data_IF_498517431264
#
_entry.id   IF_498517431264
#
_cell.length_a   1.000
_cell.length_b   1.000
_cell.length_c   1.000
_cell.angle_alpha   90.00
_cell.angle_beta   90.00
_cell.angle_gamma   90.00
#
_symmetry.space_group_name_H-M   'P 1'
#
loop_
_entity.id
_entity.type
_entity.pdbx_description
1 polymer ?
#
# COMPACT_ATOMS: atom_id res chain seq x y z
N UNK A 1 -16.34 3.02 1.02
CA UNK A 1 -14.91 3.10 0.75
C UNK A 1 -14.62 4.61 -0.13
N UNK A 2 -13.33 5.44 0.40
CA UNK A 2 -13.08 6.76 0.16
C UNK A 2 -11.84 6.21 -0.30
N UNK A 3 -11.18 6.34 -1.47
CA UNK A 3 -9.61 6.60 -2.15
C UNK A 3 -9.52 7.56 -2.56
N UNK A 4 -8.19 8.02 -1.37
CA UNK A 4 -7.67 9.07 -1.85
C UNK A 4 -5.81 8.64 -2.09
N UNK A 5 -5.68 9.69 -3.26
CA UNK A 5 -4.48 9.68 -3.59
C UNK A 5 -3.32 11.09 -3.33
N UNK A 6 -2.33 10.96 -2.94
CA UNK A 6 -1.48 11.95 -2.36
C UNK A 6 0.02 12.29 -3.31
N UNK A 7 0.09 11.68 -4.12
CA UNK A 7 1.30 11.39 -4.75
C UNK A 7 0.76 12.63 -5.85
N UNK A 8 1.82 13.66 -5.51
CA UNK A 8 1.89 14.96 -6.49
C UNK A 8 2.39 14.84 -7.70
N UNK A 9 2.92 14.10 -8.15
CA UNK A 9 3.55 13.44 -9.01
C UNK A 9 3.15 12.71 -10.57
N UNK A 10 2.58 11.36 -9.69
CA UNK A 10 2.20 10.34 -10.99
C UNK A 10 0.57 10.36 -10.53
N UNK A 11 0.06 10.43 -9.47
CA UNK A 11 -1.60 10.68 -9.17
C UNK A 11 -2.32 9.16 -9.94
N UNK A 12 -1.39 8.06 -9.78
CA UNK A 12 -1.46 6.63 -10.41
C UNK A 12 -2.37 6.07 -10.00
N UNK A 13 -3.19 5.94 -8.33
CA UNK A 13 -4.39 5.67 -7.94
C UNK A 13 -5.39 6.44 -8.20
N UNK A 14 -5.42 7.74 -8.01
CA UNK A 14 -6.51 8.76 -8.85
C UNK A 14 -6.80 8.13 -10.41
N UNK A 15 -6.11 7.13 -11.38
CA UNK A 15 -6.05 6.85 -12.80
C UNK A 15 -7.09 5.90 -12.49
N UNK A 16 -7.39 5.02 -11.38
CA UNK A 16 -7.83 3.92 -11.73
C UNK A 16 -9.28 4.02 -11.42
N UNK A 17 -10.64 4.53 -12.53
CA UNK A 17 -11.70 4.86 -12.50
C UNK A 17 -12.72 3.93 -12.00
N UNK A 18 -12.64 2.61 -11.63
CA UNK A 18 -13.26 1.72 -10.92
C UNK A 18 -13.28 1.74 -9.78
N UNK A 19 -12.12 2.58 -9.28
CA UNK A 19 -11.48 3.00 -7.72
C UNK A 19 -12.78 4.13 -7.19
N UNK A 20 -12.92 5.21 -8.10
CA UNK A 20 -13.39 6.42 -8.04
C UNK A 20 -12.34 7.08 -7.16
N UNK A 21 -11.11 7.23 -6.88
CA UNK A 21 -10.23 7.51 -6.77
C UNK A 21 -10.24 8.94 -6.99
N UNK A 22 -10.01 9.55 -5.36
CA UNK A 22 -9.50 11.33 -5.44
C UNK A 22 -8.62 11.67 -4.91
N UNK A 23 -7.88 12.77 -6.19
CA UNK A 23 -6.24 13.22 -6.08
C UNK A 23 -6.60 14.32 -5.07
N UNK A 24 -5.52 14.08 -3.82
CA UNK A 24 -5.35 15.10 -2.70
C UNK A 24 -4.09 16.12 -3.64
N UNK A 25 -4.30 17.60 -3.62
CA UNK A 25 -3.47 18.59 -3.77
C UNK A 25 -2.82 19.09 -2.54
N UNK A 26 -1.28 17.99 -2.18
CA UNK A 26 -0.52 18.29 -1.28
C UNK A 26 0.73 19.54 -1.88
N UNK A 27 0.64 20.06 -3.04
CA UNK A 27 1.08 21.45 -3.43
C UNK A 27 1.51 22.60 -3.68
N UNK A 28 2.08 23.28 -2.79
CA UNK A 28 1.87 24.79 -2.73
C UNK A 28 3.30 25.03 -3.49
N UNK A 29 2.94 26.03 -4.39
CA UNK A 29 4.47 26.44 -5.30
C UNK A 29 5.08 25.48 -5.79
N UNK A 30 4.48 24.29 -6.17
CA UNK A 30 5.33 23.39 -6.58
C UNK A 30 6.38 22.30 -5.77
N UNK A 31 6.13 22.67 -4.30
CA UNK A 31 6.87 22.32 -3.20
C UNK A 31 5.30 21.71 -2.01
N UNK A 32 5.84 20.36 -1.86
CA UNK A 32 4.81 19.47 -0.42
C UNK A 32 4.37 20.81 0.62
N UNK A 33 3.60 21.01 0.72
CA UNK A 33 2.90 21.76 2.02
C UNK A 33 2.37 20.89 3.00
N UNK A 34 2.74 20.50 4.00
CA UNK A 34 2.53 19.89 5.13
C UNK A 34 1.15 20.09 5.20
N UNK A 35 0.60 21.68 5.21
CA UNK A 35 -0.39 21.92 6.16
C UNK A 35 -1.63 21.35 5.06
N UNK A 36 -1.43 20.79 3.89
CA UNK A 36 -2.66 20.38 3.03
C UNK A 36 -3.14 19.17 2.98
N UNK A 37 -2.39 18.13 4.46
CA UNK A 37 -2.97 17.09 5.18
C UNK A 37 -4.22 17.39 5.93
N UNK A 38 -3.89 18.77 6.41
CA UNK A 38 -5.05 18.82 6.80
C UNK A 38 -6.36 18.61 6.48
N UNK A 39 -6.69 18.71 5.27
CA UNK A 39 -7.63 18.71 4.53
C UNK A 39 -8.34 17.02 3.76
N UNK A 40 -6.73 15.60 4.35
CA UNK A 40 -6.91 14.50 4.28
C UNK A 40 -7.83 14.02 5.92
N UNK A 41 -7.34 14.67 7.10
CA UNK A 41 -7.42 14.21 7.66
C UNK A 41 -8.67 14.45 8.38
N UNK A 42 -9.52 15.99 8.23
CA UNK A 42 -10.71 16.72 8.17
C UNK A 42 -11.45 15.94 6.63
N UNK A 43 -11.48 14.91 5.71
CA UNK A 43 -12.20 14.16 4.94
C UNK A 43 -12.54 13.05 5.99
N UNK A 44 -11.69 12.13 6.72
CA UNK A 44 -11.02 10.74 7.41
C UNK A 44 -12.07 10.88 8.80
N UNK A 45 -12.11 12.27 9.41
CA UNK A 45 -12.77 12.41 10.66
C UNK A 45 -14.18 12.75 10.55
N UNK A 46 -14.74 13.77 9.37
CA UNK A 46 -15.73 13.88 8.81
C UNK A 46 -16.68 12.97 8.44
N UNK A 47 -15.92 12.24 7.34
CA UNK A 47 -16.65 11.02 6.65
C UNK A 47 -16.86 9.57 7.48
N UNK A 48 -17.77 9.01 6.85
CA UNK A 48 -18.00 7.38 7.05
C UNK A 48 -17.76 6.52 6.09
N UNK A 49 -17.13 5.67 6.87
CA UNK A 49 -16.60 4.34 6.09
C UNK A 49 -14.90 4.00 6.09
N UNK A 50 -14.67 3.31 4.86
CA UNK A 50 -13.18 2.54 4.93
C UNK A 50 -12.63 3.83 4.07
N UNK A 51 -10.96 4.71 4.51
CA UNK A 51 -10.54 5.40 3.76
C UNK A 51 -9.59 4.26 3.08
N UNK A 52 -9.01 4.83 2.13
CA UNK A 52 -7.61 4.01 1.41
C UNK A 52 -6.91 5.34 1.39
N UNK A 53 -5.94 5.54 1.22
CA UNK A 53 -4.92 6.44 1.30
C UNK A 53 -3.60 6.16 0.66
N UNK A 54 -3.18 6.38 -0.78
CA UNK A 54 -2.03 6.11 -1.26
C UNK A 54 -1.04 7.11 -1.25
N UNK A 55 -0.16 6.64 -1.05
CA UNK A 55 1.42 8.11 -0.60
C UNK A 55 2.59 7.48 -1.81
N UNK A 56 2.54 8.45 -2.70
CA UNK A 56 3.96 8.56 -3.42
C UNK A 56 5.20 8.34 -2.67
N UNK A 57 5.95 7.73 -3.51
CA UNK A 57 7.37 7.78 -2.81
C UNK A 57 7.86 9.36 -2.53
N UNK A 58 7.85 10.11 -3.25
CA UNK A 58 7.85 11.78 -2.24
C UNK A 58 7.45 11.90 -1.44
N UNK A 59 6.37 11.51 -1.12
CA UNK A 59 5.12 12.12 -0.11
C UNK A 59 5.00 11.62 1.23
N UNK A 60 5.45 10.16 1.13
CA UNK A 60 5.48 9.35 2.01
C UNK A 60 6.47 9.97 3.64
N UNK A 61 7.46 10.32 3.31
CA UNK A 61 8.27 11.29 4.23
C UNK A 61 7.73 12.31 5.02
N UNK A 62 7.54 13.66 4.14
CA UNK A 62 6.51 14.77 4.55
C UNK A 62 5.73 14.08 5.40
N UNK A 63 4.62 13.64 4.69
CA UNK A 63 3.40 13.19 5.32
C UNK A 63 3.38 12.29 6.56
N UNK A 64 4.71 10.80 6.75
CA UNK A 64 4.65 10.50 8.17
C UNK A 64 5.24 11.40 8.89
N UNK A 65 6.21 12.18 8.71
CA UNK A 65 6.46 13.62 9.82
C UNK A 65 5.09 14.21 10.55
N UNK A 66 4.48 14.83 9.48
CA UNK A 66 3.13 15.67 9.47
C UNK A 66 2.17 14.52 10.41
N UNK A 67 2.28 13.12 10.50
CA UNK A 67 1.25 12.20 11.19
C UNK A 67 1.66 12.48 12.46
N UNK A 68 3.63 12.17 12.70
CA UNK A 68 3.93 11.95 14.28
C UNK A 68 3.77 13.69 14.81
N UNK A 69 4.38 14.40 13.99
CA UNK A 69 4.49 15.74 14.63
C UNK A 69 3.14 16.52 15.75
N UNK A 70 1.89 16.13 14.61
CA UNK A 70 0.43 16.47 14.85
C UNK A 70 -0.04 15.20 16.12
N UNK A 71 0.39 14.59 16.09
CA UNK A 71 -0.32 13.40 16.79
C UNK A 71 -1.47 12.99 16.14
N UNK A 72 -1.51 13.00 15.00
CA UNK A 72 -2.61 12.19 13.89
C UNK A 72 -3.33 10.58 14.46
N UNK A 73 -2.41 9.79 14.26
CA UNK A 73 -2.65 8.64 14.91
C UNK A 73 -3.59 8.69 16.08
N UNK A 74 -3.49 9.54 17.25
CA UNK A 74 -4.10 9.76 18.64
C UNK A 74 -5.25 10.25 18.21
N UNK A 75 -5.13 11.34 17.54
CA UNK A 75 -6.06 12.14 17.25
C UNK A 75 -7.28 11.19 16.14
N UNK A 76 -6.94 10.54 15.21
CA UNK A 76 -8.25 10.05 14.74
C UNK A 76 -8.84 8.81 15.31
N UNK A 77 -7.80 8.21 16.57
CA UNK A 77 -8.34 7.02 17.13
C UNK A 77 -9.28 8.02 18.47
N UNK A 78 -8.88 8.97 18.55
CA UNK A 78 -10.17 9.99 19.29
C UNK A 78 -11.57 10.08 18.69
N UNK A 79 -11.21 9.79 17.55
CA UNK A 79 -12.44 10.27 16.86
C UNK A 79 -12.71 8.87 16.33
N UNK A 80 -12.90 7.45 16.87
CA UNK A 80 -13.01 6.33 16.44
C UNK A 80 -12.53 5.93 15.51
N UNK A 81 -11.41 6.15 14.91
CA UNK A 81 -10.78 5.43 13.58
C UNK A 81 -9.54 4.40 13.86
N UNK A 82 -9.76 3.57 13.20
CA UNK A 82 -8.74 2.57 13.60
C UNK A 82 -7.97 3.14 12.22
N UNK A 83 -6.52 2.93 12.45
CA UNK A 83 -5.40 3.14 11.42
C UNK A 83 -4.12 1.62 11.17
N UNK A 84 -4.42 1.25 9.89
CA UNK A 84 -3.70 0.50 9.76
C UNK A 84 -2.37 1.13 8.72
N UNK A 85 -1.23 0.81 9.09
CA UNK A 85 -0.19 0.96 7.98
C UNK A 85 0.26 0.09 6.82
N UNK A 86 0.22 0.11 5.68
CA UNK A 86 0.54 -0.68 4.85
C UNK A 86 2.07 -0.43 4.29
N UNK A 87 3.02 -0.99 4.59
CA UNK A 87 4.04 -1.32 4.23
C UNK A 87 4.97 -2.11 3.20
N UNK A 88 5.48 -1.82 1.52
CA UNK A 88 5.67 -2.76 1.00
C UNK A 88 7.36 -2.74 0.80
N UNK A 89 7.74 -4.41 1.04
CA UNK A 89 8.67 -4.39 1.24
C UNK A 89 9.25 -5.45 -0.41
N UNK A 90 9.72 -4.93 -1.24
CA UNK A 90 10.08 -5.17 -2.93
C UNK A 90 11.55 -5.36 -3.11
N UNK A 91 11.32 -6.68 -3.49
CA UNK A 91 12.67 -7.88 -3.57
C UNK A 91 13.62 -7.18 -5.00
N UNK A 92 14.43 -7.48 -5.25
CA UNK A 92 15.77 -6.70 -6.39
C UNK A 92 16.04 -5.47 -5.65
N UNK A 93 16.19 -4.90 -6.81
CA UNK A 93 17.39 -3.46 -6.55
C UNK A 93 16.39 -2.35 -5.44
N UNK A 94 15.19 -2.48 -5.12
CA UNK A 94 14.85 -1.40 -4.58
C UNK A 94 14.41 -2.23 -2.98
N UNK A 95 15.31 -3.68 -2.56
CA UNK A 95 14.67 -4.07 -1.80
C UNK A 95 14.95 -3.29 -0.31
N UNK A 96 16.17 -2.57 -0.21
CA UNK A 96 17.00 -1.86 0.57
C UNK A 96 16.48 -0.18 0.82
N UNK A 97 15.95 0.02 0.21
CA UNK A 97 15.26 1.23 0.00
C UNK A 97 13.55 0.97 0.97
N UNK A 98 13.06 -0.15 0.12
CA UNK A 98 12.40 -0.12 0.70
C UNK A 98 12.00 -0.80 2.00
N UNK A 99 13.09 -1.33 2.79
CA UNK A 99 13.18 -1.63 3.99
C UNK A 99 13.41 -0.65 4.60
N UNK A 100 14.30 0.12 4.24
CA UNK A 100 14.85 1.36 5.39
C UNK A 100 13.51 2.63 5.11
N UNK A 101 12.63 2.59 4.66
CA UNK A 101 11.11 3.26 4.79
C UNK A 101 10.26 2.55 6.26
N UNK A 102 10.79 0.55 6.05
CA UNK A 102 9.79 -0.08 6.90
C UNK A 102 10.77 0.32 7.96
N UNK A 103 12.15 0.49 8.64
CA UNK A 103 12.52 0.66 9.49
C UNK A 103 12.27 1.87 10.24
N UNK A 104 11.84 3.07 9.52
CA UNK A 104 11.16 4.29 9.97
C UNK A 104 10.22 4.55 10.45
N UNK A 105 9.54 3.42 9.77
CA UNK A 105 8.01 3.41 10.25
C UNK A 105 7.94 2.32 11.35
N UNK A 106 8.71 1.08 11.97
CA UNK A 106 9.13 0.57 13.28
C UNK A 106 9.55 1.50 14.27
N UNK A 107 10.16 2.35 13.90
CA UNK A 107 10.81 3.15 14.97
C UNK A 107 9.91 4.21 15.71
N UNK A 108 9.07 4.51 14.98
CA UNK A 108 7.75 5.62 15.13
C UNK A 108 6.70 5.46 15.26
N UNK A 109 6.19 4.32 14.89
CA UNK A 109 4.57 3.74 15.27
C UNK A 109 5.12 2.75 16.92
N UNK A 110 3.74 2.93 17.80
CA UNK A 110 3.84 2.66 19.02
C UNK A 110 2.87 0.90 19.08
N UNK A 111 1.64 1.06 17.99
CA UNK A 111 0.99 -0.29 17.47
C UNK A 111 0.73 -1.09 17.10
N UNK A 112 0.25 -2.22 17.40
CA UNK A 112 0.74 -3.46 16.73
C UNK A 112 -0.40 -2.87 15.32
N UNK A 113 -0.16 -2.47 14.23
CA UNK A 113 -0.70 -2.03 13.15
C UNK A 113 -0.61 -2.07 11.63
N UNK A 114 0.69 -2.43 11.89
CA UNK A 114 1.60 -2.92 10.80
C UNK A 114 1.29 -3.77 9.78
N UNK A 115 1.16 -3.79 8.60
CA UNK A 115 1.15 -4.97 7.31
C UNK A 115 2.21 -4.90 6.64
N UNK A 116 3.15 -5.60 6.52
CA UNK A 116 3.54 -5.60 5.39
C UNK A 116 3.86 -6.52 3.91
N UNK A 117 3.78 -5.94 2.78
CA UNK A 117 3.69 -6.57 1.53
C UNK A 117 5.09 -6.96 1.24
N UNK A 118 5.32 -8.06 1.00
CA UNK A 118 6.37 -8.48 0.45
C UNK A 118 6.08 -8.74 -1.18
N UNK A 119 7.00 -7.83 -2.05
CA UNK A 119 6.27 -7.52 -3.32
C UNK A 119 7.47 -8.50 -4.08
N UNK A 120 7.43 -9.71 -4.28
CA UNK A 120 8.19 -10.47 -5.29
C UNK A 120 8.34 -10.37 -6.62
N UNK A 121 7.60 -9.32 -7.31
CA UNK A 121 7.33 -9.79 -8.60
C UNK A 121 8.99 -8.97 -8.88
N UNK A 122 9.23 -8.39 -8.82
CA UNK A 122 11.20 -8.28 -9.21
C UNK A 122 11.85 -8.89 -8.60
N UNK A 123 11.18 -10.13 -8.09
CA UNK A 123 12.33 -11.05 -7.54
C UNK A 123 12.07 -11.60 -6.13
N UNK A 124 12.45 -12.25 -5.36
CA UNK A 124 12.41 -12.64 -3.49
C UNK A 124 12.37 -11.51 -2.87
N UNK A 125 12.15 -11.44 -1.60
CA UNK A 125 12.34 -10.73 -0.65
C UNK A 125 13.69 -11.85 0.11
N UNK A 126 14.44 -11.50 -0.49
CA UNK A 126 15.59 -12.58 0.71
C UNK A 126 17.01 -11.72 0.22
N UNK A 127 17.90 -11.89 1.46
CA UNK A 127 19.51 -11.32 1.68
C UNK A 127 20.27 -12.03 2.20
N UNK A 128 21.26 -12.60 1.41
CA UNK A 128 22.71 -13.17 2.17
C UNK A 128 21.84 -14.87 2.27
N UNK A 129 21.08 -15.39 1.72
CA UNK A 129 20.21 -16.19 2.02
C UNK A 129 18.97 -16.87 2.98
N UNK A 130 19.45 -15.30 3.81
CA UNK A 130 17.48 -15.10 4.76
C UNK A 130 16.53 -14.81 4.05
N UNK A 131 15.00 -15.38 4.55
CA UNK A 131 13.91 -14.37 4.22
C UNK A 131 13.76 -13.46 5.17
N UNK A 132 12.79 -12.72 4.45
CA UNK A 132 12.17 -11.63 5.56
C UNK A 132 11.75 -11.92 6.97
N UNK A 133 11.53 -13.35 7.47
CA UNK A 133 11.28 -13.14 9.02
C UNK A 133 12.67 -13.70 9.62
N UNK A 134 13.63 -13.54 8.79
CA UNK A 134 14.79 -14.01 9.45
C UNK A 134 15.69 -12.39 9.30
N UNK A 135 15.24 -11.36 8.80
CA UNK A 135 16.06 -10.38 9.15
C UNK A 135 15.50 -9.30 9.84
N UNK A 136 16.65 -8.90 11.00
CA UNK A 136 16.53 -8.08 12.19
C UNK A 136 15.00 -6.83 12.09
N UNK A 137 14.97 -6.60 10.95
CA UNK A 137 13.53 -5.51 10.86
C UNK A 137 12.51 -6.23 11.27
N UNK A 138 11.94 -7.81 11.00
CA UNK A 138 11.20 -8.47 11.27
C UNK A 138 11.39 -8.68 12.81
N UNK A 139 12.31 -9.13 13.30
CA UNK A 139 12.03 -9.26 14.63
C UNK A 139 11.93 -7.89 15.62
N UNK A 140 12.64 -7.07 14.87
CA UNK A 140 12.36 -5.81 15.89
C UNK A 140 11.16 -4.94 15.65
N UNK A 141 10.05 -5.69 14.67
CA UNK A 141 8.28 -5.60 14.22
C UNK A 141 7.45 -6.13 14.52
N UNK A 142 7.82 -7.58 15.09
CA UNK A 142 6.99 -8.20 15.48
C UNK A 142 6.01 -7.75 16.77
N UNK A 143 6.08 -7.03 17.99
CA UNK A 143 5.36 -6.73 18.29
C UNK A 143 4.12 -5.39 18.00
N UNK A 144 4.93 -4.93 16.88
CA UNK A 144 4.04 -4.37 15.86
C UNK A 144 3.37 -4.37 14.33
N UNK A 145 3.54 -5.50 14.35
CA UNK A 145 3.02 -6.28 13.29
C UNK A 145 1.95 -7.07 13.28
N UNK A 146 0.85 -6.56 11.90
CA UNK A 146 -0.33 -6.98 12.59
C UNK A 146 -0.14 -8.72 11.65
N UNK A 147 0.59 -8.28 10.59
CA UNK A 147 0.82 -9.80 9.49
C UNK A 147 1.00 -9.35 8.58
N UNK A 148 1.71 -10.20 7.37
CA UNK A 148 2.16 -9.76 5.76
C UNK A 148 1.53 -10.46 4.85
N UNK A 149 1.48 -10.16 3.73
CA UNK A 149 0.56 -10.23 2.84
C UNK A 149 2.04 -10.75 1.51
N UNK A 150 2.13 -11.28 0.92
CA UNK A 150 2.82 -12.07 0.06
C UNK A 150 2.13 -12.19 -1.75
N UNK A 151 2.92 -10.69 -2.43
CA UNK A 151 2.66 -11.23 -4.09
C UNK A 151 4.32 -11.61 -4.16
N UNK A 152 3.38 -13.15 -4.42
CA UNK A 152 4.45 -13.75 -5.08
C UNK A 152 5.37 -13.48 -6.47
N UNK A 153 6.28 -13.83 -6.44
CA UNK A 153 6.98 -14.28 -8.14
C UNK A 153 6.77 -15.36 -8.79
N UNK A 154 6.37 -14.87 -9.81
CA UNK A 154 5.29 -16.02 -10.79
C UNK A 154 5.88 -15.63 -12.32
N UNK A 155 5.57 -16.49 -13.10
CA UNK A 155 6.20 -16.75 -14.49
C UNK A 155 6.03 -15.32 -15.32
N UNK A 156 7.20 -14.13 -15.74
CA UNK A 156 6.78 -12.97 -16.03
C UNK A 156 6.36 -13.23 -17.46
N UNK A 157 6.24 -14.56 -17.80
CA UNK A 157 5.39 -14.20 -19.54
C UNK A 157 4.02 -14.80 -19.77
N UNK A 158 3.79 -14.82 -18.35
CA UNK A 158 2.40 -15.16 -18.30
C UNK A 158 1.90 -14.31 -17.20
N UNK A 159 1.47 -14.63 -16.12
CA UNK A 159 1.10 -13.56 -15.21
C UNK A 159 1.64 -12.61 -15.03
N UNK A 160 2.75 -12.34 -15.12
CA UNK A 160 3.82 -11.02 -15.02
C UNK A 160 3.00 -10.19 -16.50
N UNK A 161 2.89 -10.60 -17.87
CA UNK A 161 2.31 -10.16 -18.42
C UNK A 161 0.65 -9.40 -18.33
N UNK A 162 -0.12 -10.70 -17.86
CA UNK A 162 -1.25 -10.08 -17.85
C UNK A 162 -1.39 -8.91 -16.80
N UNK A 163 -0.52 -8.94 -15.50
CA UNK A 163 -0.51 -8.21 -14.31
C UNK A 163 -0.25 -6.98 -14.70
N UNK A 164 0.50 -6.70 -15.74
CA UNK A 164 1.13 -5.84 -16.73
C UNK A 164 0.16 -5.04 -17.36
N UNK A 165 -0.29 -5.65 -18.57
CA UNK A 165 -1.22 -5.70 -19.10
C UNK A 165 -2.64 -4.53 -18.36
N UNK A 166 -2.90 -5.31 -17.30
CA UNK A 166 -4.20 -4.91 -16.19
C UNK A 166 -3.59 -4.01 -15.84
N UNK A 167 -2.31 -2.97 -15.77
CA UNK A 167 -2.03 -1.85 -14.29
C UNK A 167 -1.60 -1.01 -15.51
N UNK A 168 -1.60 -1.04 -16.93
CA UNK A 168 -1.09 -0.22 -17.72
C UNK A 168 -2.58 0.53 -18.05
N UNK A 169 -3.48 -0.57 -18.04
CA UNK A 169 -4.71 0.07 -18.28
C UNK A 169 -5.69 0.73 -17.30
N UNK A 170 -4.63 0.82 -16.26
CA UNK A 170 -5.73 1.51 -14.74
C UNK A 170 -7.23 0.25 -14.59
N UNK A 171 -6.85 -1.04 -14.59
CA UNK A 171 -8.10 -1.96 -14.19
C UNK A 171 -7.84 -2.42 -13.08
N UNK A 172 -8.54 -2.65 -12.03
CA UNK A 172 -9.04 -3.68 -10.91
C UNK A 172 -9.39 -5.06 -11.22
N UNK A 173 -8.67 -5.58 -10.41
CA UNK A 173 -8.98 -7.36 -11.52
C UNK A 173 -10.46 -7.46 -11.13
N UNK A 174 -11.59 -6.97 -11.37
CA UNK A 174 -12.84 -7.18 -11.53
C UNK A 174 -13.42 -6.60 -12.46
N UNK A 175 -12.76 -5.24 -12.71
CA UNK A 175 -12.81 -4.89 -14.04
C UNK A 175 -11.96 -5.67 -15.39
N UNK A 176 -10.57 -6.35 -15.16
CA UNK A 176 -10.07 -7.12 -15.94
C UNK A 176 -10.99 -8.37 -16.27
N UNK A 177 -11.25 -9.04 -15.31
CA UNK A 177 -12.21 -10.47 -15.36
C UNK A 177 -13.17 -10.10 -16.29
N UNK A 178 -13.69 -9.14 -16.72
CA UNK A 178 -14.94 -8.76 -16.87
C UNK A 178 -15.25 -8.19 -18.60
N UNK A 179 -14.06 -7.73 -18.76
CA UNK A 179 -13.59 -6.77 -20.24
C UNK A 179 -13.08 -7.72 -21.19
N UNK A 180 -13.57 -7.32 -22.03
CA UNK A 180 -13.46 -8.57 -23.35
C UNK A 180 -11.74 -8.28 -23.94
N UNK A 181 -10.81 -7.97 -23.06
CA UNK A 181 -9.45 -7.33 -23.88
C UNK A 181 -8.43 -8.36 -23.14
N UNK A 182 -9.10 -9.55 -22.29
CA UNK A 182 -8.48 -10.60 -21.42
C UNK A 182 -8.55 -12.11 -22.40
N UNK A 183 -7.52 -12.75 -22.38
CA UNK A 183 -8.26 -14.24 -23.02
C UNK A 183 -8.69 -15.03 -21.71
N UNK A 184 -9.62 -16.32 -22.01
CA UNK A 184 -10.05 -17.08 -20.71
C UNK A 184 -9.41 -17.17 -19.38
N UNK A 185 -7.98 -17.46 -20.24
CA UNK A 185 -6.91 -18.13 -19.70
C UNK A 185 -5.97 -17.18 -18.63
N UNK A 186 -5.84 -15.91 -19.33
CA UNK A 186 -5.55 -14.72 -18.57
C UNK A 186 -6.60 -13.89 -17.41
N UNK A 187 -7.60 -14.14 -17.59
CA UNK A 187 -9.02 -14.10 -16.52
C UNK A 187 -8.94 -14.98 -15.51
N UNK A 188 -8.45 -16.22 -16.02
CA UNK A 188 -7.99 -17.58 -14.84
C UNK A 188 -6.69 -17.00 -14.20
N UNK A 189 -5.88 -16.67 -14.41
CA UNK A 189 -4.88 -16.20 -13.67
C UNK A 189 -4.98 -14.98 -12.63
N UNK A 190 -5.45 -13.82 -13.52
CA UNK A 190 -5.69 -12.71 -12.69
C UNK A 190 -6.72 -13.18 -11.42
N UNK A 191 -7.97 -13.60 -11.80
CA UNK A 191 -8.65 -14.65 -10.52
C UNK A 191 -7.66 -15.06 -9.50
N UNK A 192 -6.81 -15.98 -10.07
CA UNK A 192 -6.33 -16.67 -9.04
C UNK A 192 -5.13 -15.62 -7.95
N UNK A 193 -4.12 -15.21 -8.73
CA UNK A 193 -3.92 -14.02 -8.17
C UNK A 193 -4.69 -12.92 -7.02
N UNK A 194 -5.99 -12.58 -7.70
CA UNK A 194 -6.78 -11.76 -6.77
C UNK A 194 -6.98 -12.24 -5.56
N UNK A 195 -7.50 -13.81 -6.06
CA UNK A 195 -8.31 -14.59 -4.37
C UNK A 195 -6.75 -15.09 -3.26
N UNK A 196 -5.97 -15.47 -4.37
CA UNK A 196 -4.65 -15.78 -3.24
C UNK A 196 -4.70 -14.41 -2.02
N UNK A 197 -4.47 -12.95 -2.76
CA UNK A 197 -4.34 -11.77 -2.00
C UNK A 197 -5.39 -11.61 -0.78
N UNK A 198 -6.59 -11.74 -1.44
CA UNK A 198 -7.67 -11.67 -0.95
C UNK A 198 -7.76 -12.63 0.65
N UNK A 199 -7.69 -13.58 0.01
CA UNK A 199 -7.20 -15.05 1.80
C UNK A 199 -6.18 -14.76 2.04
N UNK A 200 -5.49 -13.87 1.86
CA UNK A 200 -4.22 -13.32 3.01
C UNK A 200 -4.32 -12.22 4.04
N UNK A 201 -5.21 -11.48 3.32
CA UNK A 201 -5.90 -9.93 3.48
C UNK A 201 -7.10 -10.81 4.62
N UNK A 202 -7.78 -11.41 4.34
CA UNK A 202 -8.84 -11.89 5.14
C UNK A 202 -8.51 -12.63 6.78
N UNK A 203 -7.05 -13.10 6.49
CA UNK A 203 -6.72 -13.95 8.10
C UNK A 203 -6.04 -12.83 8.55
N UNK A 204 -6.17 -11.51 8.35
CA UNK A 204 -5.31 -10.28 9.14
C UNK A 204 -6.45 -9.59 9.86
N UNK A 205 -6.64 -9.64 11.29
CA UNK A 205 -7.51 -9.25 12.22
C UNK A 205 -7.59 -7.43 12.39
N UNK A 206 -7.90 -7.26 11.31
CA UNK A 206 -8.70 -5.74 10.78
C UNK A 206 -9.72 -5.51 11.67
N UNK A 207 -10.57 -6.51 11.92
CA UNK A 207 -12.20 -5.90 12.37
C UNK A 207 -12.19 -5.24 14.04
#
# INVERSE_FOLDING_TARGET
MHCLDTDPVNATFAQYRGLGAEHINVLKRGTIHEKRFDELVDKICEGEGIFIIDTGATTFVPFWNYVLENEILQFLQGHGRRVFVHSIVTGGQAMSDTLNGLERLAETTTEKNIIVWLNEFFGEVTKDGKTFEEFKIAEDLAPKLLGTVVLRERNPHTFGDDIRHMLERRLTFDEAIRIADFSLVSEQRLAMVRRELFEQLDKLAMD
#
